data_IF_449017147773
#
_entry.id   IF_449017147773
#
_cell.length_a   1.000
_cell.length_b   1.000
_cell.length_c   1.000
_cell.angle_alpha   90.00
_cell.angle_beta   90.00
_cell.angle_gamma   90.00
#
_symmetry.space_group_name_H-M   'P 1'
#
loop_
_entity.id
_entity.type
_entity.pdbx_description
1 polymer ?
#
# COMPACT_ATOMS: atom_id res chain seq x y z
N UNK A 1 16.30 -4.99 -15.55
CA UNK A 1 16.95 -6.16 -14.77
C UNK A 1 18.03 -6.52 -15.88
N UNK A 2 19.71 -6.54 -15.77
CA UNK A 2 21.10 -7.03 -16.46
C UNK A 2 21.72 -7.92 -15.83
N UNK A 3 20.89 -9.18 -15.37
CA UNK A 3 20.41 -10.60 -15.14
C UNK A 3 19.26 -11.30 -15.03
N UNK A 4 19.19 -12.54 -14.96
CA UNK A 4 18.18 -13.30 -14.26
C UNK A 4 19.08 -14.24 -13.32
N UNK A 5 17.72 -13.80 -11.88
CA UNK A 5 17.94 -14.74 -11.07
C UNK A 5 17.22 -15.93 -11.22
N UNK A 6 18.15 -17.01 -10.43
CA UNK A 6 17.81 -18.39 -10.88
C UNK A 6 16.70 -18.30 -9.45
N UNK A 7 15.84 -19.48 -9.03
CA UNK A 7 14.59 -20.00 -8.29
C UNK A 7 14.16 -19.25 -7.87
N UNK A 8 13.65 -17.88 -8.89
CA UNK A 8 12.81 -17.18 -7.58
C UNK A 8 11.57 -17.52 -8.19
N UNK A 9 10.77 -17.59 -7.07
CA UNK A 9 9.32 -18.32 -7.94
C UNK A 9 8.36 -16.83 -8.03
N UNK A 10 7.38 -17.71 -9.28
CA UNK A 10 6.51 -16.30 -9.72
C UNK A 10 5.66 -15.83 -8.88
N UNK A 11 5.77 -14.55 -9.59
CA UNK A 11 4.11 -13.96 -8.69
C UNK A 11 3.41 -13.57 -9.52
N UNK A 12 2.14 -13.41 -8.99
CA UNK A 12 0.61 -12.89 -9.73
C UNK A 12 1.27 -11.34 -9.85
N UNK A 13 0.02 -10.99 -10.99
CA UNK A 13 0.28 -9.79 -12.02
C UNK A 13 -1.04 -9.27 -10.43
N UNK A 14 -0.91 -7.80 -10.64
CA UNK A 14 -2.38 -6.55 -10.52
C UNK A 14 -2.86 -7.33 -11.38
N UNK A 15 -4.43 -6.71 -11.84
CA UNK A 15 -5.15 -6.67 -10.44
C UNK A 15 -5.00 -8.33 -9.48
N UNK A 16 -4.67 -8.30 -8.67
CA UNK A 16 -4.37 -10.10 -7.96
C UNK A 16 -5.34 -10.60 -7.16
N UNK A 17 -5.83 -11.71 -7.86
CA UNK A 17 -7.09 -12.45 -6.79
C UNK A 17 -6.47 -13.50 -5.56
N UNK A 18 -5.72 -13.58 -5.73
CA UNK A 18 -4.87 -14.59 -4.69
C UNK A 18 -3.05 -14.01 -4.54
N UNK A 19 -2.26 -13.99 -3.36
CA UNK A 19 -1.01 -13.94 -3.13
C UNK A 19 -1.27 -12.36 -2.65
N UNK A 20 -2.22 -11.63 -2.13
CA UNK A 20 -2.67 -10.54 -1.95
C UNK A 20 -1.63 -9.81 -0.92
N UNK A 21 -0.99 -9.15 -0.54
CA UNK A 21 -0.21 -7.96 0.26
C UNK A 21 -1.25 -7.01 1.07
N UNK A 22 -1.52 -7.18 2.00
CA UNK A 22 -2.21 -6.13 2.77
C UNK A 22 -0.99 -5.42 3.89
N UNK A 23 -0.86 -3.96 3.90
CA UNK A 23 0.09 -3.41 4.42
C UNK A 23 -0.72 -2.51 5.38
N UNK A 24 -0.60 -2.83 6.56
CA UNK A 24 -0.74 -1.74 7.25
C UNK A 24 -0.60 -0.41 7.70
N UNK A 25 -0.88 0.55 6.91
CA UNK A 25 -0.49 2.09 7.91
C UNK A 25 -0.60 2.15 9.30
N UNK A 26 0.33 2.39 10.53
CA UNK A 26 -0.13 3.16 11.36
C UNK A 26 0.46 4.14 11.83
N UNK A 27 0.25 5.18 11.17
CA UNK A 27 0.22 6.57 11.36
C UNK A 27 1.50 7.02 10.34
N UNK A 28 1.65 6.30 8.97
CA UNK A 28 2.63 7.40 8.58
C UNK A 28 2.19 8.81 8.26
N UNK A 29 2.95 9.72 7.80
CA UNK A 29 2.79 10.81 7.93
C UNK A 29 2.65 11.43 6.02
N UNK A 30 1.78 12.17 5.67
CA UNK A 30 1.82 12.43 3.93
C UNK A 30 2.67 11.86 2.95
N UNK A 31 3.97 12.43 3.54
CA UNK A 31 5.36 12.10 2.57
C UNK A 31 5.89 10.91 3.38
N UNK A 32 5.78 10.33 3.83
CA UNK A 32 6.08 8.49 4.33
C UNK A 32 5.15 8.07 3.21
N UNK A 33 4.01 8.33 3.06
CA UNK A 33 3.26 7.39 2.38
C UNK A 33 3.37 7.49 0.87
N UNK A 34 3.96 9.04 0.34
CA UNK A 34 4.25 8.65 -0.93
C UNK A 34 5.64 8.17 -1.35
N UNK A 35 6.00 8.46 -0.35
CA UNK A 35 7.73 7.53 -0.49
C UNK A 35 7.37 6.51 -0.29
N UNK A 36 6.53 5.64 0.07
CA UNK A 36 6.10 4.37 0.39
C UNK A 36 5.41 4.08 -1.06
N UNK A 37 4.44 4.56 -1.42
CA UNK A 37 3.50 3.91 -2.80
C UNK A 37 5.04 4.44 -4.12
N UNK A 38 6.08 5.33 -4.09
CA UNK A 38 7.30 5.59 -4.85
C UNK A 38 7.99 3.93 -5.26
N UNK A 39 8.20 3.49 -3.71
CA UNK A 39 9.01 2.04 -4.26
C UNK A 39 8.15 1.04 -4.41
N UNK A 40 7.12 0.85 -3.31
CA UNK A 40 6.03 -0.43 -3.20
C UNK A 40 4.84 -0.51 -3.91
N UNK A 41 4.20 0.50 -4.40
CA UNK A 41 2.78 0.54 -5.22
C UNK A 41 2.76 -0.74 -6.36
N UNK A 42 3.56 -1.17 -6.76
CA UNK A 42 3.48 -2.61 -7.72
C UNK A 42 3.71 -3.80 -6.95
N UNK A 43 3.51 -4.17 -5.43
CA UNK A 43 3.62 -4.66 -4.67
C UNK A 43 2.80 -5.23 -3.42
N UNK A 44 1.80 -3.49 -3.14
CA UNK A 44 1.05 -3.63 -2.47
C UNK A 44 -0.46 -3.75 -3.04
N UNK A 45 -1.55 -4.53 -2.28
CA UNK A 45 -2.46 -4.82 -3.34
C UNK A 45 -3.47 -4.00 -2.24
N UNK A 46 -3.53 -3.66 -0.86
CA UNK A 46 -4.58 -2.81 -0.12
C UNK A 46 -4.20 -2.35 1.33
N UNK A 47 -4.79 -1.17 1.85
CA UNK A 47 -3.73 -0.37 2.48
C UNK A 47 -4.20 -0.92 3.88
N UNK A 48 -4.45 -1.16 5.10
CA UNK A 48 -5.52 -0.69 6.18
C UNK A 48 -5.01 0.44 7.13
N UNK A 49 -5.83 1.17 7.29
CA UNK A 49 -5.54 2.37 8.18
C UNK A 49 -5.69 0.98 9.58
N UNK A 50 -4.73 1.57 10.50
CA UNK A 50 -4.42 0.90 11.88
C UNK A 50 -5.70 1.13 12.65
N UNK A 51 -5.89 0.35 13.63
CA UNK A 51 -6.89 0.62 14.83
C UNK A 51 -7.30 2.47 15.26
N UNK A 52 -7.96 3.39 14.93
CA UNK A 52 -7.92 4.15 15.60
C UNK A 52 -7.48 5.84 15.41
N UNK A 53 -6.17 5.03 14.09
CA UNK A 53 -5.13 5.97 13.59
C UNK A 53 -5.81 7.01 12.43
N UNK A 54 -7.11 6.31 12.12
CA UNK A 54 -7.84 7.49 11.24
C UNK A 54 -8.84 7.96 11.79
N UNK A 55 -8.80 8.39 12.85
CA UNK A 55 -9.67 9.31 13.89
C UNK A 55 -8.78 10.41 14.60
N UNK A 56 -7.26 9.95 14.45
CA UNK A 56 -6.15 11.12 15.02
C UNK A 56 -5.24 11.60 13.71
N UNK A 57 -5.67 11.11 11.79
CA UNK A 57 -4.96 11.62 11.32
C UNK A 57 -5.13 13.00 10.91
N UNK A 58 -4.83 14.02 10.85
CA UNK A 58 -5.17 15.30 10.31
C UNK A 58 -4.75 14.83 8.91
N UNK A 59 -6.17 15.66 8.00
CA UNK A 59 -6.52 15.77 6.77
C UNK A 59 -6.11 14.22 6.48
N UNK A 60 -6.83 13.37 6.40
CA UNK A 60 -7.17 11.76 6.49
C UNK A 60 -7.52 12.02 4.89
N UNK A 61 -8.52 12.73 4.00
CA UNK A 61 -8.82 12.86 2.84
C UNK A 61 -7.73 12.58 2.27
N UNK A 62 -6.81 13.16 2.02
CA UNK A 62 -5.77 13.99 1.61
C UNK A 62 -4.72 12.37 1.47
N UNK A 63 -4.83 11.99 2.64
CA UNK A 63 -3.72 10.83 2.38
C UNK A 63 -4.64 9.54 1.82
N UNK A 64 -5.85 9.56 1.91
CA UNK A 64 -6.58 8.28 1.04
C UNK A 64 -6.32 8.83 -0.32
N UNK A 65 -6.40 9.36 -0.91
CA UNK A 65 -6.15 10.13 -1.98
C UNK A 65 -4.96 9.91 -2.64
N UNK A 66 -3.78 9.91 -2.15
CA UNK A 66 -2.09 9.46 -2.00
C UNK A 66 -2.43 7.91 -2.19
N UNK A 67 -3.10 7.12 -1.38
CA UNK A 67 -2.77 5.71 -1.92
C UNK A 67 -4.14 5.40 -3.02
N UNK A 68 -4.96 6.16 -3.29
CA UNK A 68 -6.06 5.79 -4.34
C UNK A 68 -5.43 6.45 -5.87
N UNK A 69 -4.20 7.21 -5.80
CA UNK A 69 -3.69 7.78 -7.13
C UNK A 69 -2.50 6.63 -7.51
N UNK A 70 -2.43 5.30 -6.93
CA UNK A 70 -1.59 4.49 -6.75
C UNK A 70 -2.56 3.60 -7.14
N UNK A 71 -3.73 3.28 -7.15
CA UNK A 71 -4.43 2.18 -7.50
C UNK A 71 -4.67 1.33 -6.08
N UNK A 72 -4.50 1.95 -5.43
CA UNK A 72 -4.60 1.38 -4.18
C UNK A 72 -5.51 1.34 -2.99
N UNK A 73 -6.37 0.65 -2.92
CA UNK A 73 -7.90 0.55 -1.97
C UNK A 73 -6.88 0.65 -0.51
N UNK A 74 -8.15 1.43 0.38
CA UNK A 74 -7.82 1.40 1.78
C UNK A 74 -9.28 1.17 2.46
N UNK A 75 -8.66 0.61 3.49
CA UNK A 75 -9.98 0.38 4.51
C UNK A 75 -9.45 0.76 5.79
N UNK A 76 -10.72 0.63 6.78
CA UNK A 76 -10.13 0.83 8.40
C UNK A 76 -10.17 -0.33 9.13
N UNK A 77 -9.21 -0.09 9.96
CA UNK A 77 -8.89 -1.21 11.20
C UNK A 77 -10.25 -0.99 11.71
N UNK A 78 -10.93 -1.48 11.71
CA UNK A 78 -12.54 -2.04 12.86
C UNK A 78 -11.72 -2.05 13.85
#
# INVERSE_FOLDING_TARGET
MNFALKNIPDRTQKPREYGLTMSMDKGLGHDDVKNFMSVAAPYVDIVKLGFGTAFVTNRLREKIDIYKSHNIPVYFGG
#
